data_IF_752379528744
#
_entry.id   IF_752379528744
#
_cell.length_a   1.000
_cell.length_b   1.000
_cell.length_c   1.000
_cell.angle_alpha   90.00
_cell.angle_beta   90.00
_cell.angle_gamma   90.00
#
_symmetry.space_group_name_H-M   'P 1'
#
loop_
_entity.id
_entity.type
_entity.pdbx_description
1 polymer ?
#
# COMPACT_ATOMS: atom_id res chain seq x y z
N UNK A 1 -14.87 17.71 -8.15
CA UNK A 1 -13.77 18.51 -7.70
C UNK A 1 -12.89 17.88 -7.10
N UNK A 2 -12.01 17.21 -7.65
CA UNK A 2 -10.68 16.54 -7.13
C UNK A 2 -9.76 17.10 -6.35
N UNK A 3 -9.52 18.23 -6.14
CA UNK A 3 -8.63 18.38 -4.68
C UNK A 3 -8.86 20.12 -4.96
N UNK A 4 -8.99 20.36 -3.49
CA UNK A 4 -9.54 21.85 -2.58
C UNK A 4 -8.83 22.00 -1.72
N UNK A 5 -8.25 23.66 -2.00
CA UNK A 5 -7.53 23.79 -0.91
C UNK A 5 -8.33 25.08 0.08
N UNK A 6 -7.88 24.03 1.90
CA UNK A 6 -8.77 24.82 3.05
C UNK A 6 -7.95 25.63 3.22
N UNK A 7 -8.88 26.78 4.05
CA UNK A 7 -8.59 27.73 4.42
C UNK A 7 -8.32 27.90 5.99
N UNK A 8 -9.22 27.05 6.60
CA UNK A 8 -9.39 26.73 8.10
C UNK A 8 -9.68 25.94 8.15
N UNK A 9 -8.89 24.83 9.32
CA UNK A 9 -7.04 24.91 9.18
C UNK A 9 -6.75 24.57 7.57
N UNK A 10 -5.46 25.57 7.45
CA UNK A 10 -5.12 25.62 6.17
C UNK A 10 -4.28 23.97 5.40
N UNK A 11 -5.19 23.77 4.53
CA UNK A 11 -4.36 22.36 4.09
C UNK A 11 -5.12 21.74 2.60
N UNK A 12 -5.30 20.94 2.52
CA UNK A 12 -6.20 20.42 1.37
C UNK A 12 -6.85 18.78 1.38
N UNK A 13 -7.91 19.11 0.49
CA UNK A 13 -8.64 17.79 0.57
C UNK A 13 -9.00 17.55 -0.89
N UNK A 14 -8.33 16.21 -1.30
CA UNK A 14 -8.72 15.81 -2.03
C UNK A 14 -9.74 14.28 -2.62
N UNK A 15 -10.16 14.25 -3.29
CA UNK A 15 -11.15 13.05 -4.43
C UNK A 15 -10.40 12.61 -5.24
N UNK A 16 -9.76 11.02 -5.37
CA UNK A 16 -9.41 10.23 -6.16
C UNK A 16 -10.22 9.59 -7.28
N UNK A 17 -9.43 9.21 -8.50
CA UNK A 17 -10.26 8.07 -9.29
C UNK A 17 -11.18 7.29 -8.85
N UNK A 18 -10.61 6.44 -7.47
CA UNK A 18 -11.35 5.55 -7.54
C UNK A 18 -12.57 5.96 -6.09
N UNK A 19 -12.61 7.16 -6.06
CA UNK A 19 -13.26 7.83 -5.51
C UNK A 19 -13.02 8.03 -3.89
N UNK A 20 -12.18 7.42 -3.72
CA UNK A 20 -11.43 7.69 -2.17
C UNK A 20 -11.05 9.21 -2.12
N UNK A 21 -11.50 9.58 -0.38
CA UNK A 21 -11.05 10.69 -0.25
C UNK A 21 -9.74 10.85 0.74
N UNK A 22 -8.85 12.28 0.91
CA UNK A 22 -7.96 12.31 1.78
C UNK A 22 -8.00 13.85 2.10
N UNK A 23 -7.54 13.91 3.61
CA UNK A 23 -7.32 15.22 4.08
C UNK A 23 -6.03 15.45 4.49
N UNK A 24 -5.56 16.78 3.86
CA UNK A 24 -3.96 17.20 4.59
C UNK A 24 -3.68 18.17 5.46
N UNK A 25 -3.59 18.22 6.47
CA UNK A 25 -3.43 19.74 7.35
C UNK A 25 -1.78 19.82 7.11
N UNK A 26 -1.42 21.29 7.00
CA UNK A 26 -0.42 22.51 7.25
C UNK A 26 -0.84 23.55 7.86
N UNK A 27 -1.82 24.01 8.89
CA UNK A 27 -2.05 24.78 10.03
C UNK A 27 -0.50 25.08 10.37
N UNK A 28 -0.74 26.37 10.82
CA UNK A 28 0.84 26.50 12.03
C UNK A 28 2.17 26.27 11.40
N UNK A 29 2.29 26.44 10.29
CA UNK A 29 3.23 26.73 9.46
C UNK A 29 3.74 28.20 9.53
N UNK A 30 4.89 28.32 8.82
CA UNK A 30 5.24 29.76 8.78
C UNK A 30 4.85 30.50 7.12
N UNK A 31 4.59 31.67 6.85
CA UNK A 31 4.55 31.86 5.16
C UNK A 31 2.93 31.08 4.88
N UNK A 32 1.99 31.53 5.67
CA UNK A 32 0.74 30.72 5.46
C UNK A 32 -0.03 31.18 3.98
N UNK A 33 0.62 32.30 3.06
CA UNK A 33 0.48 32.43 2.40
C UNK A 33 1.24 31.84 0.79
N UNK A 34 2.17 31.59 1.32
CA UNK A 34 3.45 30.10 0.41
C UNK A 34 2.57 29.49 0.54
N UNK A 35 2.41 28.63 1.85
CA UNK A 35 1.73 27.69 1.87
C UNK A 35 0.07 27.27 0.89
N UNK A 36 -0.54 28.30 1.09
CA UNK A 36 -1.68 28.09 0.19
C UNK A 36 -2.01 28.53 -1.35
N UNK A 37 -0.13 28.97 -1.57
CA UNK A 37 0.20 29.26 -2.93
C UNK A 37 0.72 27.78 -3.76
N UNK A 38 1.31 27.11 -2.66
CA UNK A 38 1.73 25.73 -3.27
C UNK A 38 0.77 24.43 -3.04
N UNK A 39 -0.22 24.39 -2.61
CA UNK A 39 -1.05 24.04 -1.88
C UNK A 39 -2.07 24.17 -3.81
N UNK A 40 -2.33 25.26 -3.83
CA UNK A 40 -3.35 25.71 -4.91
C UNK A 40 -2.30 25.34 -6.22
N UNK A 41 -1.08 25.29 -6.29
CA UNK A 41 -0.31 24.86 -7.45
C UNK A 41 -0.30 23.17 -7.12
N UNK A 42 -0.54 22.39 -6.12
CA UNK A 42 -0.27 20.86 -5.70
C UNK A 42 -2.15 20.43 -6.26
N UNK A 43 -2.88 21.47 -6.36
CA UNK A 43 -4.20 20.93 -6.80
C UNK A 43 -4.34 20.75 -8.19
N UNK A 44 -3.45 21.75 -8.94
CA UNK A 44 -3.43 21.00 -10.16
C UNK A 44 -2.79 20.18 -10.60
N UNK A 45 -1.65 19.31 -9.74
CA UNK A 45 -0.78 17.95 -9.95
C UNK A 45 -1.76 16.92 -9.95
N UNK A 46 -3.10 17.04 -9.33
CA UNK A 46 -4.09 16.23 -9.00
C UNK A 46 -5.25 16.05 -9.64
N UNK A 47 -5.61 14.82 -10.56
CA UNK A 47 -6.31 14.47 -11.47
C UNK A 47 -7.35 14.62 -11.47
N UNK A 48 -8.11 15.36 -12.16
CA UNK A 48 -8.24 14.95 -14.08
C UNK A 48 -7.02 16.22 -14.16
N UNK A 49 -7.28 17.32 -13.63
CA UNK A 49 -5.90 18.68 -14.16
C UNK A 49 -4.47 17.89 -14.02
N UNK A 50 -3.86 17.16 -13.02
CA UNK A 50 -2.88 16.72 -13.57
C UNK A 50 -2.46 14.37 -13.46
N UNK A 51 -1.45 14.72 -12.69
CA UNK A 51 -1.33 12.78 -12.48
C UNK A 51 -1.06 12.01 -11.60
N UNK A 52 -1.58 13.34 -10.29
CA UNK A 52 -1.22 12.77 -9.10
C UNK A 52 -2.77 11.95 -8.81
N UNK A 53 -2.86 10.83 -8.11
CA UNK A 53 -4.17 9.97 -8.14
C UNK A 53 -4.50 9.22 -7.19
N UNK A 54 -3.33 9.24 -6.26
CA UNK A 54 -3.45 8.35 -4.78
C UNK A 54 -2.87 9.53 -3.64
N UNK A 55 -3.46 9.11 -2.01
CA UNK A 55 -3.06 9.70 -1.35
C UNK A 55 -1.44 10.21 -0.93
N UNK A 56 -0.98 8.61 -0.86
CA UNK A 56 0.08 8.57 -0.64
C UNK A 56 1.49 9.52 -1.56
N UNK A 57 0.56 9.65 -3.05
CA UNK A 57 1.75 10.58 -3.97
C UNK A 57 1.24 12.20 -3.48
N UNK A 58 0.16 12.42 -2.77
CA UNK A 58 0.08 14.03 -2.35
C UNK A 58 1.05 13.84 -1.06
N UNK A 59 0.61 13.00 -0.24
CA UNK A 59 1.87 13.05 0.88
C UNK A 59 3.20 13.59 0.81
N UNK A 60 4.11 12.51 -0.32
CA UNK A 60 5.26 12.70 -0.55
C UNK A 60 5.49 14.31 -1.17
N UNK A 61 4.25 14.95 -1.61
CA UNK A 61 4.75 16.45 -1.75
C UNK A 61 4.62 16.95 -0.86
N UNK A 62 3.94 17.29 0.36
CA UNK A 62 4.24 17.74 1.65
C UNK A 62 5.42 18.12 2.47
N UNK A 63 6.31 17.37 2.56
CA UNK A 63 7.47 17.44 2.92
C UNK A 63 8.36 18.34 2.64
N UNK A 64 8.39 18.57 1.20
CA UNK A 64 8.55 19.64 0.58
C UNK A 64 8.28 20.90 0.48
N UNK A 65 7.06 21.00 0.83
CA UNK A 65 6.69 22.78 1.45
C UNK A 65 6.88 22.96 2.26
N UNK A 66 6.38 22.39 3.80
CA UNK A 66 7.29 22.48 4.96
C UNK A 66 8.07 22.61 5.07
N UNK A 67 9.46 22.00 4.14
CA UNK A 67 10.40 22.40 4.22
C UNK A 67 11.03 23.78 3.66
N UNK A 68 10.12 23.98 2.57
CA UNK A 68 10.56 25.28 2.07
C UNK A 68 10.05 26.43 2.81
N UNK A 69 9.13 26.84 3.07
CA UNK A 69 8.20 27.61 4.00
C UNK A 69 8.94 28.08 5.36
N UNK A 70 9.52 26.88 5.94
CA UNK A 70 10.59 27.26 7.40
C UNK A 70 11.72 27.60 7.22
N UNK A 71 12.69 27.22 5.68
CA UNK A 71 13.64 27.65 5.47
C UNK A 71 13.58 29.11 5.27
N UNK A 72 12.42 29.56 4.08
CA UNK A 72 12.69 30.81 3.65
C UNK A 72 12.00 32.14 4.73
N UNK A 73 11.55 31.26 5.66
CA UNK A 73 10.89 32.40 6.82
C UNK A 73 11.90 32.26 8.33
N UNK A 74 13.43 31.46 7.92
CA UNK A 74 14.39 31.28 9.25
C UNK A 74 15.07 32.45 8.34
N UNK A 75 15.52 33.21 7.10
CA UNK A 75 15.62 34.01 6.72
C UNK A 75 14.80 35.67 5.90
N UNK A 76 13.90 35.56 6.75
CA UNK A 76 13.00 36.79 7.27
C UNK A 76 12.22 36.54 6.15
N UNK A 77 11.69 35.74 5.18
CA UNK A 77 10.99 36.03 3.95
C UNK A 77 8.85 35.79 4.87
N UNK A 78 8.03 36.38 4.56
CA UNK A 78 6.80 36.37 4.69
C UNK A 78 5.55 36.23 4.09
N UNK A 79 6.06 36.19 2.33
CA UNK A 79 5.27 36.57 1.61
C UNK A 79 4.89 35.28 0.50
N UNK A 80 4.00 35.46 -0.32
CA UNK A 80 3.59 34.68 -0.91
C UNK A 80 4.45 33.84 -2.04
N UNK A 81 4.32 33.27 -3.34
CA UNK A 81 4.76 32.72 -4.49
C UNK A 81 4.47 33.84 -5.17
N UNK A 82 4.15 35.05 -5.36
CA UNK A 82 4.05 36.07 -6.43
C UNK A 82 5.41 36.75 -5.89
N UNK A 83 5.83 36.71 -4.72
CA UNK A 83 6.95 37.42 -3.93
C UNK A 83 8.58 37.03 -3.97
N UNK A 84 8.42 35.52 -4.57
CA UNK A 84 9.10 34.84 -5.01
C UNK A 84 10.26 35.63 -5.66
N UNK A 85 12.09 35.31 -5.64
CA UNK A 85 12.49 35.43 -6.30
C UNK A 85 13.75 34.90 -6.46
N UNK A 86 14.35 34.36 -7.70
CA UNK A 86 15.36 33.79 -8.43
C UNK A 86 16.30 33.49 -7.38
N UNK A 87 17.05 34.35 -6.62
CA UNK A 87 18.36 34.81 -5.54
C UNK A 87 17.89 34.04 -4.85
N UNK A 88 16.47 33.75 -4.00
CA UNK A 88 16.02 32.99 -2.67
C UNK A 88 15.64 31.46 -3.22
N UNK A 89 15.07 30.96 -4.05
CA UNK A 89 14.93 29.65 -4.50
C UNK A 89 16.16 29.11 -4.81
N UNK A 90 17.03 30.21 -5.89
CA UNK A 90 18.34 29.45 -5.97
C UNK A 90 19.00 28.87 -4.41
N UNK A 91 19.21 30.39 -3.55
CA UNK A 91 20.24 29.81 -2.22
C UNK A 91 19.21 28.83 -1.82
N UNK A 92 18.28 28.62 -1.32
CA UNK A 92 17.55 27.44 -0.83
C UNK A 92 17.70 26.29 -1.50
N UNK A 93 17.90 25.87 -2.66
CA UNK A 93 17.74 24.67 -3.05
C UNK A 93 19.28 24.17 -3.43
N UNK A 94 20.18 25.13 -3.47
CA UNK A 94 21.68 25.06 -2.77
C UNK A 94 22.16 24.61 -2.00
N UNK A 95 20.89 25.07 -0.73
CA UNK A 95 21.55 24.70 0.85
C UNK A 95 21.00 23.09 1.05
N UNK A 96 19.80 22.90 0.39
CA UNK A 96 19.25 21.67 0.79
C UNK A 96 19.66 20.25 0.56
N UNK A 97 19.66 20.77 -0.60
CA UNK A 97 20.35 19.39 -1.81
C UNK A 97 19.79 18.00 -2.09
N UNK A 98 18.66 18.34 -1.63
CA UNK A 98 17.49 16.72 -1.47
C UNK A 98 17.08 17.12 -3.02
N UNK A 99 17.35 16.27 -3.56
CA UNK A 99 16.72 16.10 -5.17
C UNK A 99 15.35 15.97 -5.44
N UNK A 100 14.42 15.34 -4.50
CA UNK A 100 13.79 14.93 -4.77
C UNK A 100 12.36 15.93 -4.40
N UNK A 101 13.21 16.95 -3.70
CA UNK A 101 12.16 17.76 -2.59
C UNK A 101 11.88 19.09 -4.42
N UNK A 102 13.27 19.35 -4.68
CA UNK A 102 12.85 20.57 -6.29
C UNK A 102 12.24 20.30 -7.04
N UNK A 103 12.17 18.70 -7.60
CA UNK A 103 11.01 18.55 -8.59
C UNK A 103 9.70 18.39 -8.28
N UNK A 104 9.55 18.60 -6.76
CA UNK A 104 8.12 18.82 -6.58
C UNK A 104 7.80 20.37 -6.19
N UNK A 105 8.72 21.08 -5.90
CA UNK A 105 8.37 22.42 -5.53
C UNK A 105 8.46 22.85 -7.15
N UNK A 106 9.43 22.43 -8.06
CA UNK A 106 9.15 23.27 -9.36
C UNK A 106 7.67 22.55 -9.63
N UNK A 107 7.10 21.72 -9.75
CA UNK A 107 5.58 21.29 -10.54
C UNK A 107 4.89 22.48 -10.14
N UNK A 108 5.29 22.27 -7.98
CA UNK A 108 3.77 23.17 -7.70
C UNK A 108 4.02 24.54 -7.64
N UNK A 109 4.97 25.21 -8.44
CA UNK A 109 5.08 26.62 -8.37
C UNK A 109 4.96 26.74 -10.29
N UNK A 110 4.89 25.81 -10.74
CA UNK A 110 4.25 25.72 -12.29
C UNK A 110 2.58 25.86 -12.08
N UNK A 111 2.29 24.79 -11.37
CA UNK A 111 1.17 25.10 -11.57
C UNK A 111 0.36 26.16 -10.58
N UNK A 112 0.80 26.46 -9.45
CA UNK A 112 0.16 28.21 -9.22
C UNK A 112 0.24 28.76 -10.53
N UNK A 113 1.22 29.12 -11.44
CA UNK A 113 1.74 29.68 -12.05
C UNK A 113 0.89 29.88 -12.97
N UNK A 114 0.38 28.30 -13.53
CA UNK A 114 -0.57 27.89 -14.82
C UNK A 114 -1.66 28.50 -14.54
N UNK A 115 -2.68 28.74 -12.90
CA UNK A 115 -3.65 29.33 -12.99
C UNK A 115 -3.36 30.53 -12.46
N UNK A 116 -2.43 31.35 -12.01
CA UNK A 116 -2.42 32.73 -11.71
C UNK A 116 -1.51 33.77 -12.93
N UNK A 117 -0.80 33.38 -13.26
CA UNK A 117 0.41 34.01 -14.14
C UNK A 117 1.36 34.80 -13.02
N UNK A 118 1.54 35.00 -12.06
CA UNK A 118 1.75 35.76 -11.16
C UNK A 118 3.30 35.86 -10.38
N UNK A 119 4.03 34.21 -10.58
CA UNK A 119 5.52 34.34 -10.63
C UNK A 119 5.97 35.28 -11.17
N UNK A 120 7.65 35.49 -10.37
CA UNK A 120 8.39 36.60 -11.08
C UNK A 120 8.87 35.80 -12.29
N UNK A 121 9.51 36.48 -13.41
CA UNK A 121 9.75 36.45 -14.86
C UNK A 121 11.34 35.17 -14.07
N UNK A 122 12.21 35.80 -13.65
CA UNK A 122 13.13 34.83 -13.51
C UNK A 122 13.30 33.61 -12.37
N UNK A 123 11.91 33.32 -11.64
CA UNK A 123 11.16 32.35 -11.05
C UNK A 123 11.18 31.72 -12.26
N UNK A 124 10.52 31.71 -13.19
CA UNK A 124 9.72 31.18 -14.47
C UNK A 124 10.85 30.53 -15.28
N UNK A 125 11.62 31.48 -15.38
CA UNK A 125 13.02 30.84 -16.51
C UNK A 125 13.57 29.43 -15.07
N UNK A 126 13.88 30.23 -13.95
CA UNK A 126 14.65 28.84 -13.24
C UNK A 126 13.76 27.95 -13.19
N UNK A 127 12.16 27.63 -13.09
CA UNK A 127 11.62 26.66 -13.02
C UNK A 127 11.73 26.00 -14.31
N UNK A 128 12.08 26.48 -15.48
CA UNK A 128 12.29 25.94 -17.25
C UNK A 128 13.67 25.78 -17.06
N UNK A 129 14.73 26.08 -16.09
CA UNK A 129 16.20 25.22 -16.51
C UNK A 129 16.73 24.28 -15.86
N UNK A 130 17.77 23.59 -15.37
CA UNK A 130 18.32 22.35 -15.21
C UNK A 130 18.16 22.35 -13.73
N UNK A 131 17.82 21.68 -13.03
CA UNK A 131 17.44 21.33 -11.71
C UNK A 131 19.08 21.29 -10.88
N UNK A 132 19.24 21.78 -9.62
CA UNK A 132 20.38 22.06 -9.00
C UNK A 132 20.81 20.30 -8.31
N UNK A 133 19.80 19.93 -7.83
CA UNK A 133 19.56 18.35 -7.33
C UNK A 133 18.98 17.05 -8.75
N UNK A 134 19.58 17.05 -9.69
CA UNK A 134 19.14 16.14 -10.68
C UNK A 134 18.86 14.99 -10.01
N UNK A 135 17.63 14.31 -10.33
CA UNK A 135 17.84 12.65 -9.79
C UNK A 135 18.62 11.90 -10.51
N UNK A 136 19.62 10.87 -9.97
CA UNK A 136 19.91 9.99 -10.12
C UNK A 136 19.50 9.75 -11.45
N UNK A 137 20.49 9.06 -12.95
CA UNK A 137 19.92 8.03 -13.62
C UNK A 137 19.59 6.83 -13.40
N UNK A 138 18.31 6.30 -13.07
CA UNK A 138 17.84 5.37 -13.06
C UNK A 138 17.38 4.67 -14.47
N UNK A 139 18.45 3.72 -15.21
CA UNK A 139 18.11 3.05 -15.75
C UNK A 139 16.51 1.92 -15.59
N UNK A 140 15.51 1.47 -16.46
CA UNK A 140 14.83 0.87 -16.06
C UNK A 140 15.57 -0.52 -15.72
N UNK A 141 14.78 -1.08 -14.64
CA UNK A 141 15.39 -2.89 -14.91
C UNK A 141 15.24 -3.26 -15.98
N UNK A 142 15.70 -4.30 -16.60
CA UNK A 142 15.60 -4.91 -17.91
C UNK A 142 14.23 -6.21 -17.51
N UNK A 143 13.64 -6.28 -18.72
CA UNK A 143 12.48 -7.28 -18.38
C UNK A 143 13.05 -8.70 -17.62
N UNK A 144 12.29 -9.48 -17.23
CA UNK A 144 12.81 -10.80 -17.39
C UNK A 144 13.20 -11.45 -19.03
N UNK A 145 14.56 -12.34 -18.73
CA UNK A 145 14.17 -13.21 -19.59
C UNK A 145 13.37 -14.17 -19.89
N UNK A 146 12.74 -14.97 -21.07
CA UNK A 146 11.55 -16.07 -20.86
C UNK A 146 12.15 -16.90 -19.82
N UNK A 147 13.49 -17.40 -19.65
CA UNK A 147 13.90 -18.45 -18.30
C UNK A 147 13.76 -18.09 -17.35
N UNK A 148 13.83 -16.91 -16.93
CA UNK A 148 13.92 -16.39 -15.59
C UNK A 148 12.43 -16.30 -14.89
N UNK A 149 11.32 -16.10 -16.63
CA UNK A 149 10.35 -15.66 -16.13
C UNK A 149 9.53 -17.23 -15.90
N UNK A 150 10.00 -18.44 -16.34
CA UNK A 150 9.32 -20.12 -16.32
C UNK A 150 9.71 -20.21 -15.10
N UNK A 151 10.88 -19.60 -14.27
CA UNK A 151 11.16 -19.79 -12.96
C UNK A 151 10.37 -19.22 -11.93
N UNK A 152 9.94 -18.51 -11.95
CA UNK A 152 9.24 -16.88 -11.27
C UNK A 152 8.03 -18.01 -10.86
N UNK A 153 7.19 -18.11 -12.57
CA UNK A 153 6.10 -19.20 -12.62
C UNK A 153 5.96 -20.24 -11.71
N UNK A 154 6.99 -21.30 -12.01
CA UNK A 154 6.92 -22.33 -11.52
C UNK A 154 7.15 -22.25 -10.15
N UNK A 155 8.34 -21.67 -9.38
CA UNK A 155 8.79 -21.11 -8.13
C UNK A 155 7.07 -20.73 -6.74
N UNK A 156 6.40 -19.79 -7.52
CA UNK A 156 5.48 -18.92 -7.24
C UNK A 156 4.45 -20.61 -7.17
N UNK A 157 4.12 -21.28 -8.67
CA UNK A 157 3.35 -22.14 -8.43
C UNK A 157 3.28 -23.18 -7.25
N UNK A 158 4.80 -23.79 -6.81
CA UNK A 158 5.37 -24.56 -5.76
C UNK A 158 5.15 -24.37 -4.37
N UNK A 159 4.76 -22.92 -4.45
CA UNK A 159 4.51 -22.01 -2.57
C UNK A 159 3.29 -22.05 -2.49
N UNK A 160 2.73 -22.09 -3.93
CA UNK A 160 1.00 -21.94 -3.66
C UNK A 160 0.39 -23.10 -3.11
N UNK A 161 0.88 -24.32 -4.51
CA UNK A 161 0.46 -25.87 -4.31
C UNK A 161 0.94 -26.21 -2.83
N UNK A 162 2.02 -26.12 -2.45
CA UNK A 162 2.51 -26.56 -1.13
C UNK A 162 1.55 -26.21 0.34
N UNK A 163 1.64 -24.67 0.15
CA UNK A 163 1.17 -23.63 1.44
C UNK A 163 -0.60 -24.56 1.05
N UNK A 164 -1.14 -24.71 0.28
CA UNK A 164 -2.75 -24.82 0.33
C UNK A 164 -2.85 -26.34 0.95
N UNK A 165 -1.69 -27.10 0.06
CA UNK A 165 -1.81 -28.56 0.91
C UNK A 165 -2.12 -28.59 1.98
N UNK A 166 -1.00 -28.19 2.60
CA UNK A 166 -0.49 -28.01 4.09
C UNK A 166 -1.85 -27.73 5.12
N UNK A 167 -2.70 -26.19 4.30
CA UNK A 167 -3.74 -25.60 4.69
C UNK A 167 -4.80 -26.61 4.85
N UNK A 168 -5.16 -27.23 3.81
CA UNK A 168 -6.44 -28.45 3.49
C UNK A 168 -6.16 -29.55 4.63
N UNK A 169 -4.40 -30.06 5.05
CA UNK A 169 -4.06 -30.68 6.24
C UNK A 169 -4.43 -30.40 7.27
N UNK A 170 -4.06 -28.91 7.41
CA UNK A 170 -4.00 -29.20 9.22
C UNK A 170 -5.51 -28.53 9.08
N UNK A 171 -6.75 -27.86 8.39
CA UNK A 171 -8.10 -27.84 8.62
C UNK A 171 -8.69 -28.96 8.82
N UNK A 172 -8.30 -30.48 8.38
CA UNK A 172 -8.81 -31.83 8.16
C UNK A 172 -8.27 -32.00 9.87
N UNK A 173 -6.64 -31.89 9.99
CA UNK A 173 -6.36 -32.21 11.59
C UNK A 173 -7.37 -31.27 12.65
N UNK A 174 -7.78 -30.31 12.20
CA UNK A 174 -8.55 -29.17 13.17
C UNK A 174 -10.12 -29.84 13.32
N UNK A 175 -10.55 -30.81 12.59
CA UNK A 175 -11.77 -31.86 12.48
C UNK A 175 -11.59 -33.04 13.52
N UNK A 176 -10.22 -33.53 13.85
CA UNK A 176 -9.91 -34.59 14.24
C UNK A 176 -9.80 -34.54 15.70
N UNK A 177 -9.24 -32.92 15.78
CA UNK A 177 -8.37 -32.63 17.03
C UNK A 177 -9.24 -32.19 18.22
N UNK A 178 -9.15 -31.50 19.38
CA UNK A 178 -9.71 -31.51 20.38
C UNK A 178 -9.08 -30.39 21.27
N UNK A 179 -10.34 -29.53 22.02
CA UNK A 179 -9.14 -28.83 23.29
C UNK A 179 -8.04 -29.55 24.03
N UNK A 180 -6.96 -28.86 23.11
CA UNK A 180 -5.76 -28.84 24.21
C UNK A 180 -5.54 -28.85 25.65
N UNK A 181 -4.55 -29.78 26.30
CA UNK A 181 -4.45 -29.62 27.47
C UNK A 181 -2.53 -29.49 27.60
N UNK A 182 -1.78 -28.58 28.43
CA UNK A 182 -0.61 -29.22 29.02
C UNK A 182 -0.27 -30.34 28.70
N UNK A 183 -0.83 -31.47 29.14
CA UNK A 183 -0.94 -32.90 29.43
C UNK A 183 -0.76 -33.50 27.53
N UNK A 184 -2.35 -32.68 27.02
CA UNK A 184 -2.40 -33.09 25.70
C UNK A 184 -2.17 -32.84 24.52
N UNK A 185 -1.08 -32.63 24.36
CA UNK A 185 -0.14 -31.47 23.47
C UNK A 185 -0.20 -32.23 21.93
N UNK A 186 -0.81 -32.07 20.72
CA UNK A 186 -0.53 -32.74 19.32
C UNK A 186 -0.77 -31.75 18.99
N UNK A 187 -0.03 -31.80 17.10
CA UNK A 187 -0.66 -31.13 16.27
C UNK A 187 -1.83 -30.45 15.87
N UNK A 188 -2.56 -31.81 15.70
CA UNK A 188 -4.47 -31.52 15.85
C UNK A 188 -4.93 -30.89 16.71
N UNK A 189 -4.58 -31.14 18.34
CA UNK A 189 -4.82 -30.52 19.11
C UNK A 189 -4.93 -28.88 18.70
N UNK A 190 -3.70 -28.32 18.34
CA UNK A 190 -3.50 -26.90 18.63
C UNK A 190 -4.42 -26.45 17.04
N UNK A 191 -4.17 -27.32 15.74
CA UNK A 191 -5.04 -27.13 14.72
C UNK A 191 -6.03 -26.57 15.02
N UNK A 192 -7.02 -27.53 16.02
CA UNK A 192 -8.10 -27.25 16.39
C UNK A 192 -8.71 -26.03 17.11
N UNK A 193 -7.51 -25.73 18.00
CA UNK A 193 -7.42 -24.61 19.04
C UNK A 193 -7.20 -23.17 17.86
N UNK A 194 -6.34 -23.27 17.40
CA UNK A 194 -5.71 -21.90 16.61
C UNK A 194 -6.51 -21.84 15.44
N UNK A 195 -8.29 -22.50 14.92
CA UNK A 195 -8.98 -22.55 13.82
C UNK A 195 -9.86 -22.10 14.39
N UNK A 196 -9.98 -21.81 15.99
CA UNK A 196 -11.18 -21.02 16.62
C UNK A 196 -10.65 -19.83 17.30
N UNK A 197 -9.27 -19.49 18.27
CA UNK A 197 -9.32 -18.68 18.71
C UNK A 197 -8.31 -17.51 17.14
N UNK A 198 -8.16 -17.25 16.36
CA UNK A 198 -7.38 -17.49 15.06
C UNK A 198 -6.24 -17.16 15.40
N UNK A 199 -5.33 -16.28 14.61
CA UNK A 199 -4.22 -16.69 14.28
C UNK A 199 -3.03 -15.90 15.85
N UNK A 200 -3.37 -16.24 16.90
CA UNK A 200 -2.71 -15.99 18.44
C UNK A 200 -1.50 -16.55 18.49
N UNK A 201 -0.30 -16.03 18.50
CA UNK A 201 0.88 -16.13 19.51
C UNK A 201 0.53 -17.19 20.38
N UNK A 202 1.84 -17.50 20.72
CA UNK A 202 2.41 -18.35 22.04
C UNK A 202 1.74 -17.69 22.74
N UNK A 203 2.10 -16.32 23.55
CA UNK A 203 1.44 -15.85 24.65
C UNK A 203 0.15 -15.64 25.07
N UNK A 204 -0.71 -15.55 23.49
CA UNK A 204 -2.26 -15.77 23.49
C UNK A 204 -2.90 -17.04 23.97
N UNK A 205 -2.55 -18.21 23.40
CA UNK A 205 -2.64 -19.42 23.37
C UNK A 205 -2.52 -20.00 25.04
N UNK A 206 -1.37 -19.68 25.55
CA UNK A 206 -0.99 -19.28 27.23
C UNK A 206 -1.93 -18.81 27.52
N UNK A 207 -2.55 -17.47 27.37
CA UNK A 207 -3.67 -16.94 28.14
C UNK A 207 -4.92 -17.70 28.09
N UNK A 208 -5.09 -18.23 27.17
CA UNK A 208 -6.68 -19.26 26.61
C UNK A 208 -6.26 -20.45 27.61
N UNK A 209 -5.54 -21.04 27.57
CA UNK A 209 -5.45 -22.02 28.41
C UNK A 209 -4.92 -21.91 30.31
N UNK A 210 -4.86 -20.48 30.20
CA UNK A 210 -4.63 -19.88 31.52
C UNK A 210 -3.28 -20.62 32.18
N UNK A 211 -2.75 -21.00 31.55
CA UNK A 211 -1.45 -21.58 31.82
C UNK A 211 0.08 -20.85 31.76
N UNK A 212 1.30 -20.91 32.42
CA UNK A 212 2.37 -19.96 32.51
C UNK A 212 2.63 -19.80 30.88
N UNK A 213 3.18 -19.05 29.99
CA UNK A 213 3.72 -18.85 28.78
C UNK A 213 5.14 -19.58 28.58
N UNK A 214 6.09 -19.93 29.83
CA UNK A 214 6.91 -21.17 29.60
C UNK A 214 6.42 -22.89 29.76
N UNK A 215 5.31 -22.70 29.79
CA UNK A 215 5.01 -24.16 29.76
C UNK A 215 4.33 -24.46 28.05
N UNK A 216 4.00 -23.46 27.57
CA UNK A 216 3.42 -23.52 25.81
C UNK A 216 4.89 -23.21 25.24
N UNK A 217 5.65 -22.68 25.50
CA UNK A 217 6.76 -22.50 25.11
C UNK A 217 7.83 -23.87 24.86
N UNK A 218 7.68 -24.57 25.89
CA UNK A 218 8.51 -26.10 26.52
C UNK A 218 7.66 -27.13 25.39
N UNK A 219 6.18 -27.03 25.39
CA UNK A 219 5.93 -27.75 23.87
C UNK A 219 5.87 -27.60 22.60
N UNK A 220 6.00 -26.29 22.37
CA UNK A 220 6.25 -25.88 21.04
C UNK A 220 5.46 -25.80 20.27
N UNK A 221 5.77 -26.05 18.98
CA UNK A 221 4.66 -26.18 17.97
C UNK A 221 3.65 -25.06 17.54
N UNK A 222 3.26 -24.06 18.37
CA UNK A 222 2.23 -23.01 17.93
C UNK A 222 2.65 -22.42 16.54
N UNK A 223 3.83 -21.57 16.35
CA UNK A 223 4.64 -21.17 15.26
C UNK A 223 4.02 -22.06 13.86
N UNK A 224 4.48 -23.19 14.10
CA UNK A 224 4.40 -24.52 12.72
C UNK A 224 2.77 -24.55 12.85
N UNK A 225 1.98 -24.41 13.94
CA UNK A 225 0.59 -24.58 13.52
C UNK A 225 -0.60 -23.19 12.98
N UNK A 226 0.58 -22.23 12.98
CA UNK A 226 0.08 -20.81 12.33
C UNK A 226 0.22 -20.79 11.24
N UNK A 227 1.53 -21.51 11.29
CA UNK A 227 2.05 -21.11 9.74
C UNK A 227 1.46 -22.08 8.62
N UNK A 228 0.92 -23.51 9.06
CA UNK A 228 0.02 -23.98 7.96
C UNK A 228 -1.68 -23.85 8.53
N UNK A 229 -1.83 -23.12 9.43
CA UNK A 229 -3.63 -22.76 9.08
C UNK A 229 -3.79 -21.68 8.35
N UNK A 230 -2.86 -20.66 8.35
CA UNK A 230 -3.09 -18.87 8.11
C UNK A 230 -1.78 -18.93 6.77
N UNK A 231 -2.08 -18.24 5.71
CA UNK A 231 -1.57 -17.62 5.32
C UNK A 231 -0.31 -16.70 5.34
N UNK A 232 0.83 -16.74 4.65
CA UNK A 232 1.76 -15.41 5.12
C UNK A 232 2.15 -14.67 4.29
N UNK A 233 3.02 -13.73 4.41
CA UNK A 233 3.59 -12.50 3.05
C UNK A 233 4.21 -13.47 2.33
N UNK A 234 4.80 -14.80 2.03
CA UNK A 234 5.52 -15.24 1.12
C UNK A 234 4.55 -16.27 0.08
N UNK A 235 3.51 -16.14 1.15
CA UNK A 235 2.44 -17.11 -0.15
C UNK A 235 1.40 -16.01 -0.72
N UNK A 236 1.09 -15.21 -0.33
CA UNK A 236 0.48 -13.78 -0.92
C UNK A 236 1.39 -12.71 -1.51
N UNK A 237 2.76 -12.87 -2.08
CA UNK A 237 3.54 -12.33 -2.86
C UNK A 237 3.36 -13.91 -4.24
N UNK A 238 3.27 -14.98 -3.64
CA UNK A 238 3.14 -15.81 -4.36
C UNK A 238 1.92 -15.76 -5.43
N UNK A 239 0.81 -15.97 -4.68
CA UNK A 239 -0.02 -15.62 -5.56
C UNK A 239 -1.14 -14.12 -5.78
N UNK A 240 -0.59 -13.39 -5.86
CA UNK A 240 -0.43 -11.86 -6.21
C UNK A 240 0.52 -12.05 -7.40
N UNK A 241 1.97 -12.36 -7.66
CA UNK A 241 2.39 -13.09 -8.45
C UNK A 241 2.00 -13.48 -9.93
N UNK A 242 1.45 -14.68 -9.55
CA UNK A 242 0.70 -15.78 -10.54
C UNK A 242 -0.51 -14.95 -10.85
N UNK A 243 -1.09 -14.48 -10.23
CA UNK A 243 -2.36 -14.00 -10.64
C UNK A 243 -2.17 -12.76 -11.59
N UNK A 244 -1.09 -11.80 -11.35
CA UNK A 244 -0.61 -10.67 -12.41
C UNK A 244 -0.06 -11.73 -13.62
N UNK A 245 0.60 -13.15 -13.55
CA UNK A 245 1.32 -13.74 -14.41
C UNK A 245 -0.16 -14.07 -15.27
N UNK A 246 -1.04 -14.76 -14.45
CA UNK A 246 -1.92 -15.31 -15.36
C UNK A 246 -3.49 -14.26 -16.05
N UNK A 247 -3.62 -12.94 -15.10
CA UNK A 247 -4.83 -12.07 -15.89
C UNK A 247 -3.84 -11.12 -16.48
N UNK A 248 -2.66 -10.72 -16.53
CA UNK A 248 -2.28 -9.85 -16.81
C UNK A 248 -2.52 -7.81 -16.50
N UNK A 249 -2.86 -7.99 -15.19
CA UNK A 249 -3.16 -6.98 -14.11
C UNK A 249 -1.94 -6.57 -13.97
N UNK A 250 -2.21 -5.46 -14.35
CA UNK A 250 -0.60 -4.63 -13.22
C UNK A 250 -0.91 -4.86 -11.91
N UNK A 251 0.71 -4.70 -10.97
CA UNK A 251 0.49 -4.46 -9.85
C UNK A 251 -0.29 -3.92 -9.02
N UNK A 252 -0.31 -2.49 -9.12
CA UNK A 252 -1.35 -0.87 -8.40
C UNK A 252 -2.55 -2.07 -8.56
N UNK A 253 -3.09 -2.41 -9.40
CA UNK A 253 -4.62 -3.04 -9.74
C UNK A 253 -4.84 -4.48 -9.28
N UNK A 254 -3.91 -4.99 -8.51
CA UNK A 254 -3.72 -6.54 -8.21
C UNK A 254 -4.20 -5.55 -6.54
N UNK A 255 -3.40 -4.72 -6.04
CA UNK A 255 -3.08 -4.56 -4.52
C UNK A 255 -4.38 -3.57 -4.00
N UNK A 256 -4.97 -3.34 -4.69
CA UNK A 256 -6.45 -2.47 -4.36
C UNK A 256 -7.86 -3.09 -4.57
N UNK A 257 -7.46 -4.67 -5.05
CA UNK A 257 -8.56 -5.40 -5.16
C UNK A 257 -9.49 -5.59 -3.63
N UNK A 258 -10.63 -5.51 -3.47
CA UNK A 258 -11.38 -6.10 -2.51
C UNK A 258 -12.43 -7.24 -2.83
N UNK A 259 -13.22 -8.04 -2.34
CA UNK A 259 -13.53 -9.26 -1.90
C UNK A 259 -14.80 -8.46 -3.12
N UNK A 260 -15.65 -7.69 -3.12
CA UNK A 260 -16.51 -7.36 -3.67
C UNK A 260 -16.46 -7.33 -5.11
N UNK A 261 -14.92 -7.12 -5.56
CA UNK A 261 -15.04 -6.71 -6.68
C UNK A 261 -15.10 -7.62 -7.71
N UNK A 262 -15.54 -9.37 -7.39
CA UNK A 262 -15.37 -10.75 -8.05
C UNK A 262 -17.09 -10.54 -8.43
N UNK A 263 -17.61 -9.75 -9.71
CA UNK A 263 -18.51 -10.42 -10.31
C UNK A 263 -18.90 -12.18 -10.94
N UNK A 264 -19.20 -12.88 -10.07
CA UNK A 264 -19.50 -14.17 -10.69
C UNK A 264 -20.51 -14.41 -11.85
N UNK A 265 -20.02 -14.32 -12.54
CA UNK A 265 -20.81 -15.20 -14.03
C UNK A 265 -20.87 -15.96 -14.38
N UNK A 266 -21.44 -16.81 -13.27
CA UNK A 266 -22.23 -18.38 -13.61
C UNK A 266 -21.04 -19.36 -13.00
N UNK A 267 -20.23 -20.50 -13.37
CA UNK A 267 -20.21 -21.31 -11.96
C UNK A 267 -17.96 -21.29 -12.44
N UNK A 268 -17.82 -20.92 -13.64
CA UNK A 268 -16.93 -20.42 -14.25
C UNK A 268 -16.04 -19.55 -14.26
N UNK A 269 -16.69 -18.51 -14.82
CA UNK A 269 -16.31 -17.23 -15.15
C UNK A 269 -16.52 -16.12 -14.29
N UNK A 270 -15.51 -15.72 -13.88
CA UNK A 270 -15.53 -14.42 -13.28
C UNK A 270 -15.42 -13.12 -13.87
N UNK A 271 -16.00 -11.39 -13.75
CA UNK A 271 -15.78 -10.67 -14.19
C UNK A 271 -14.97 -9.95 -12.93
N UNK A 272 -13.97 -9.67 -13.51
CA UNK A 272 -13.28 -8.40 -11.89
C UNK A 272 -13.03 -7.39 -12.64
N UNK A 273 -13.77 -6.39 -11.12
CA UNK A 273 -13.64 -4.82 -11.65
C UNK A 273 -12.49 -4.49 -11.22
N UNK A 274 -11.63 -3.62 -11.47
CA UNK A 274 -9.97 -3.09 -11.26
C UNK A 274 -9.92 -1.85 -11.12
N UNK A 275 -9.45 -0.64 -10.66
CA UNK A 275 -9.03 -0.14 -10.77
C UNK A 275 -7.08 0.21 -11.66
N UNK A 276 -7.31 0.68 -12.97
CA UNK A 276 -5.96 0.76 -13.08
C UNK A 276 -4.91 1.50 -12.58
N UNK A 277 -4.27 1.65 -11.51
CA UNK A 277 -3.08 2.52 -11.36
C UNK A 277 -3.99 4.31 -11.42
N UNK A 278 -3.75 5.19 -12.20
CA UNK A 278 -4.29 6.65 -12.41
C UNK A 278 -5.37 6.67 -13.57
N UNK A 279 -5.99 5.65 -13.83
CA UNK A 279 -6.86 5.66 -14.74
C UNK A 279 -8.22 4.93 -14.41
N UNK A 280 -9.72 5.15 -14.84
CA UNK A 280 -10.77 4.70 -14.61
C UNK A 280 -10.72 2.97 -14.63
N UNK A 281 -11.80 2.71 -13.56
CA UNK A 281 -11.91 1.46 -13.72
C UNK A 281 -12.41 0.54 -14.98
N UNK A 282 -11.41 -0.11 -15.03
CA UNK A 282 -11.62 -1.64 -15.83
C UNK A 282 -12.27 -2.88 -15.29
N UNK A 283 -13.17 -3.48 -16.18
CA UNK A 283 -13.51 -4.68 -15.68
C UNK A 283 -13.03 -5.89 -16.67
N UNK A 284 -12.85 -7.13 -16.28
CA UNK A 284 -11.73 -7.99 -17.20
C UNK A 284 -12.40 -8.91 -16.79
N UNK A 285 -12.54 -9.97 -17.93
CA UNK A 285 -12.90 -11.10 -17.88
C UNK A 285 -11.91 -11.84 -17.60
N UNK A 286 -11.50 -12.88 -16.29
CA UNK A 286 -10.33 -13.60 -15.98
C UNK A 286 -10.29 -14.89 -16.51
N UNK A 287 -9.23 -15.18 -17.46
CA UNK A 287 -9.02 -15.98 -17.83
C UNK A 287 -8.80 -17.40 -17.00
N UNK A 288 -9.32 -18.83 -17.40
CA UNK A 288 -9.61 -19.68 -16.49
C UNK A 288 -8.13 -19.99 -15.33
N UNK A 289 -6.90 -20.02 -15.55
CA UNK A 289 -6.20 -20.30 -14.79
C UNK A 289 -5.88 -19.10 -13.73
N UNK A 290 -6.76 -18.15 -13.80
CA UNK A 290 -6.36 -17.30 -12.83
C UNK A 290 -7.98 -17.10 -11.76
N UNK A 291 -9.07 -17.38 -12.30
CA UNK A 291 -10.04 -18.26 -11.71
C UNK A 291 -10.26 -18.80 -10.66
N UNK A 292 -8.97 -20.27 -11.31
CA UNK A 292 -8.84 -21.20 -10.33
C UNK A 292 -7.96 -20.37 -8.75
N UNK A 293 -7.07 -19.85 -9.43
CA UNK A 293 -5.99 -19.06 -8.29
C UNK A 293 -6.69 -18.60 -7.40
N UNK A 294 -7.85 -17.53 -8.09
CA UNK A 294 -8.25 -17.04 -7.06
C UNK A 294 -9.63 -17.62 -6.46
N UNK A 295 -10.40 -18.82 -6.64
CA UNK A 295 -11.04 -20.00 -6.13
C UNK A 295 -10.17 -20.17 -4.68
N UNK A 296 -9.07 -20.73 -4.91
CA UNK A 296 -8.06 -21.58 -4.15
C UNK A 296 -7.78 -20.26 -2.90
N UNK A 297 -7.11 -19.40 -3.61
CA UNK A 297 -6.57 -17.93 -2.43
C UNK A 297 -8.12 -18.19 -1.83
N UNK A 298 -9.06 -17.97 -2.03
CA UNK A 298 -10.13 -17.33 -1.26
C UNK A 298 -10.70 -18.59 -0.53
N UNK A 299 -10.44 -19.94 -1.07
CA UNK A 299 -10.37 -21.25 0.22
C UNK A 299 -9.25 -21.28 1.49
N UNK A 300 -8.35 -20.62 0.61
CA UNK A 300 -6.77 -20.65 1.87
C UNK A 300 -7.02 -19.84 2.47
N UNK A 301 -7.64 -18.48 2.42
CA UNK A 301 -7.82 -17.25 3.06
C UNK A 301 -9.43 -17.34 4.17
N UNK A 302 -9.87 -18.44 3.71
CA UNK A 302 -10.96 -17.73 4.40
C UNK A 302 -11.58 -17.57 6.30
N UNK A 303 -10.29 -19.07 6.55
CA UNK A 303 -10.20 -19.31 7.64
C UNK A 303 -9.82 -18.13 8.49
N UNK A 304 -8.50 -17.26 8.08
CA UNK A 304 -7.90 -15.72 8.47
C UNK A 304 -8.72 -14.88 8.41
N UNK A 305 -10.05 -14.71 7.00
CA UNK A 305 -10.82 -13.57 7.29
C UNK A 305 -11.72 -13.46 8.26
N UNK A 306 -12.52 -15.17 8.23
CA UNK A 306 -13.46 -15.17 9.89
C UNK A 306 -12.94 -14.71 10.86
N UNK A 307 -11.16 -14.27 11.09
CA UNK A 307 -10.99 -14.07 12.23
C UNK A 307 -10.52 -12.24 12.34
N UNK A 308 -10.32 -12.19 10.82
CA UNK A 308 -10.32 -10.34 10.51
C UNK A 308 -11.32 -9.67 11.28
N UNK A 309 -11.04 -7.99 11.74
CA UNK A 309 -11.89 -7.05 11.43
C UNK A 309 -12.28 -7.03 10.50
N UNK A 310 -13.60 -6.93 10.29
CA UNK A 310 -14.67 -6.20 9.52
C UNK A 310 -14.02 -5.05 8.14
N UNK A 311 -13.33 -4.44 8.70
CA UNK A 311 -13.02 -3.32 8.41
C UNK A 311 -11.83 -4.04 7.01
N UNK A 312 -10.94 -5.03 7.30
CA UNK A 312 -9.92 -5.28 6.89
C UNK A 312 -10.85 -6.95 6.13
N UNK A 313 -11.03 -7.73 6.77
CA UNK A 313 -11.86 -8.51 6.05
C UNK A 313 -12.03 -8.73 4.53
N UNK A 314 -12.97 -7.61 4.24
CA UNK A 314 -13.05 -7.01 2.70
C UNK A 314 -12.13 -7.13 1.74
N UNK A 315 -10.43 -7.19 2.02
CA UNK A 315 -9.75 -6.96 1.37
C UNK A 315 -9.53 -8.33 0.93
N UNK A 316 -9.05 -8.21 -0.64
CA UNK A 316 -8.95 -9.63 -1.32
C UNK A 316 -7.49 -10.20 -0.64
N UNK A 317 -6.71 -9.29 -0.48
CA UNK A 317 -5.18 -10.08 -0.10
C UNK A 317 -5.25 -10.32 1.60
N UNK A 318 -5.13 -10.77 2.42
CA UNK A 318 -5.02 -10.85 3.34
C UNK A 318 -3.71 -11.73 4.08
N UNK A 319 -3.27 -11.46 4.92
CA UNK A 319 -1.66 -12.39 5.38
C UNK A 319 -1.33 -11.46 7.15
N UNK A 320 -0.59 -13.09 7.40
CA UNK A 320 0.21 -12.60 8.99
C UNK A 320 1.59 -12.19 8.25
N UNK A 321 1.96 -11.49 9.04
CA UNK A 321 3.66 -11.19 8.60
C UNK A 321 3.80 -12.00 9.28
N UNK A 322 4.33 -12.35 9.85
CA UNK A 322 5.11 -13.72 10.60
C UNK A 322 4.28 -14.88 11.26
N UNK A 323 4.33 -16.35 10.93
CA UNK A 323 4.15 -17.25 12.09
C UNK A 323 3.91 -17.08 12.99
N UNK A 324 2.51 -17.33 13.97
CA UNK A 324 2.21 -17.09 15.34
C UNK A 324 2.49 -15.29 15.91
N UNK A 325 1.85 -14.52 14.52
CA UNK A 325 1.55 -13.38 14.83
C UNK A 325 0.09 -12.74 15.08
N UNK A 326 -0.26 -11.92 15.69
CA UNK A 326 -2.13 -11.89 15.29
C UNK A 326 -2.53 -10.57 14.62
N UNK A 327 -1.51 -10.05 14.12
CA UNK A 327 -1.50 -9.02 13.37
C UNK A 327 -1.97 -9.25 11.77
N UNK A 328 -3.23 -8.88 11.48
CA UNK A 328 -3.42 -9.25 9.92
C UNK A 328 -3.16 -7.93 9.30
N UNK A 329 -2.45 -7.85 8.25
CA UNK A 329 -2.38 -6.98 7.13
C UNK A 329 -3.08 -7.48 5.51
N UNK A 330 -3.28 -5.96 5.13
CA UNK A 330 -3.71 -6.43 3.94
C UNK A 330 -2.98 -5.41 3.14
N UNK A 331 -1.81 -4.30 3.63
CA UNK A 331 -1.05 -3.68 2.79
C UNK A 331 0.48 -4.10 2.44
N UNK A 332 0.91 -4.40 1.77
CA UNK A 332 2.75 -4.42 1.82
C UNK A 332 3.17 -3.29 1.79
N UNK A 333 3.47 -2.91 3.03
CA UNK A 333 4.19 -1.53 3.23
C UNK A 333 5.96 -1.88 3.10
N UNK A 334 6.45 -1.21 1.84
CA UNK A 334 7.33 -0.91 1.40
C UNK A 334 8.68 -0.74 2.98
N UNK A 335 9.45 -1.42 3.50
CA UNK A 335 10.46 -1.03 4.64
C UNK A 335 11.29 0.00 4.00
#
# INVERSE_FOLDING_TARGET
MPATVLQDPLGIWCVFSDGSTARFDLAGLPCPELVGDLLAGLAELVHPHGSIDAAGSVDLCLPPIRNLVKGLASSGFTGGAAQLRRGMLTEYWMATRVFRWEGFLRRMLKGFDSVTGRLDPGVRELLAGRAYSPAPHRQPLPPYSETEWELLTRTCTEIVDESYAEHRQALTASDHGKAPTVEDWSSDNLAWLLARLGPVGTPGVAEHLGCSLNAVQKRGGVPAASARLFPHLSEVIAYRLLFGIYSGIVPDGIDDLVVDDIDWAGDTTILLSYVKGRTAAESLNLPKRAVRLLEQWLAHSSLLRSHADPQVAGQLWLWLTRPGTSAVLSEIVPT
#
